data_IF_052614333473
#
_entry.id   IF_052614333473
#
_cell.length_a   1.000
_cell.length_b   1.000
_cell.length_c   1.000
_cell.angle_alpha   90.00
_cell.angle_beta   90.00
_cell.angle_gamma   90.00
#
_symmetry.space_group_name_H-M   'P 1'
#
loop_
_entity.id
_entity.type
_entity.pdbx_description
1 polymer ?
#
# COMPACT_ATOMS: atom_id res chain seq x y z
N UNK A 1 -27.65 11.96 24.20
CA UNK A 1 -26.27 12.49 25.80
C UNK A 1 -25.03 11.80 24.91
N UNK A 2 -24.52 12.46 23.91
CA UNK A 2 -23.15 12.02 23.08
C UNK A 2 -22.26 13.51 22.54
N UNK A 3 -22.52 14.78 22.85
CA UNK A 3 -22.32 15.72 22.87
C UNK A 3 -21.11 15.82 24.08
N UNK A 4 -21.12 15.05 24.71
CA UNK A 4 -19.73 15.12 25.90
C UNK A 4 -18.42 14.48 25.83
N UNK A 5 -18.79 13.50 24.70
CA UNK A 5 -17.19 12.65 24.75
C UNK A 5 -16.99 13.12 23.57
N UNK A 6 -17.21 13.79 22.51
CA UNK A 6 -16.38 14.48 21.35
C UNK A 6 -15.90 15.75 21.94
N UNK A 7 -16.48 16.19 22.72
CA UNK A 7 -15.43 17.48 23.36
C UNK A 7 -13.96 17.48 24.25
N UNK A 8 -14.50 16.35 24.96
CA UNK A 8 -13.26 15.67 25.84
C UNK A 8 -11.79 15.00 25.13
N UNK A 9 -12.55 14.51 24.02
CA UNK A 9 -11.27 13.70 23.15
C UNK A 9 -10.45 15.09 22.36
N UNK A 10 -11.16 15.65 21.72
CA UNK A 10 -10.58 17.25 20.95
C UNK A 10 -9.41 17.94 22.27
N UNK A 11 -10.42 18.04 23.43
CA UNK A 11 -9.52 18.66 24.54
C UNK A 11 -7.99 17.95 24.94
N UNK A 12 -7.85 16.55 25.07
CA UNK A 12 -6.57 15.65 25.13
C UNK A 12 -6.07 15.94 24.28
N UNK A 13 -6.32 15.48 22.71
CA UNK A 13 -5.56 15.97 21.52
C UNK A 13 -4.70 17.30 21.59
N UNK A 14 -5.42 18.81 21.66
CA UNK A 14 -5.02 19.77 22.19
C UNK A 14 -3.99 19.89 23.30
N UNK A 15 -4.59 18.99 24.32
CA UNK A 15 -2.99 19.07 25.62
C UNK A 15 -1.66 18.31 25.20
N UNK A 16 -1.91 16.86 24.41
CA UNK A 16 -1.29 16.26 24.08
C UNK A 16 -0.20 16.52 22.68
N UNK A 17 -0.70 17.56 21.85
CA UNK A 17 -0.10 18.38 20.85
C UNK A 17 0.87 19.58 21.72
N UNK A 18 0.14 20.29 22.42
CA UNK A 18 0.96 21.42 23.11
C UNK A 18 2.25 20.46 24.00
N UNK A 19 1.75 19.65 24.92
CA UNK A 19 3.24 18.63 25.62
C UNK A 19 4.13 18.33 24.33
N UNK A 20 3.77 17.85 23.37
CA UNK A 20 4.97 17.47 22.32
C UNK A 20 5.50 18.67 21.41
N UNK A 21 4.52 19.95 22.19
CA UNK A 21 5.45 20.86 21.13
C UNK A 21 6.52 21.76 21.97
N UNK A 22 6.22 21.32 23.87
CA UNK A 22 6.73 21.69 24.68
C UNK A 22 8.55 21.14 24.99
N UNK A 23 7.85 19.31 24.31
CA UNK A 23 9.10 18.83 24.46
C UNK A 23 9.82 18.53 23.42
N UNK A 24 9.37 18.89 21.96
CA UNK A 24 10.11 19.44 21.10
C UNK A 24 11.13 21.20 21.07
N UNK A 25 10.74 22.10 21.92
CA UNK A 25 11.32 23.25 22.19
C UNK A 25 12.57 22.69 23.17
N UNK A 26 12.74 21.62 23.70
CA UNK A 26 13.33 21.21 24.17
C UNK A 26 14.81 20.03 23.90
N UNK A 27 16.09 20.74 23.73
CA UNK A 27 16.87 20.05 22.60
C UNK A 27 17.32 19.15 23.13
N UNK A 28 17.42 18.75 24.54
CA UNK A 28 18.16 17.53 24.82
C UNK A 28 17.27 16.55 24.62
N UNK A 29 15.65 16.54 24.37
CA UNK A 29 14.36 15.66 23.98
C UNK A 29 14.72 15.53 21.97
N UNK A 30 15.31 16.59 21.76
CA UNK A 30 15.59 16.52 19.81
C UNK A 30 16.54 15.86 19.90
N UNK A 31 17.60 15.73 20.70
CA UNK A 31 18.75 14.79 21.03
C UNK A 31 18.95 13.34 21.40
N UNK A 32 17.98 13.31 22.03
CA UNK A 32 17.30 11.85 22.71
C UNK A 32 16.97 11.46 21.80
N UNK A 33 15.46 11.92 20.44
CA UNK A 33 14.83 11.21 19.83
C UNK A 33 16.04 10.96 18.56
N UNK A 34 16.86 11.60 18.17
CA UNK A 34 18.12 11.49 16.73
C UNK A 34 19.40 10.15 17.52
N UNK A 35 19.34 10.21 18.99
CA UNK A 35 20.03 9.24 19.43
C UNK A 35 19.76 7.93 19.26
N UNK A 36 17.97 8.09 19.38
CA UNK A 36 17.25 6.65 19.62
C UNK A 36 16.84 6.37 18.19
N UNK A 37 16.83 7.08 17.25
CA UNK A 37 16.73 6.99 15.67
C UNK A 37 18.17 6.52 15.17
N UNK A 38 19.17 7.25 15.37
CA UNK A 38 20.78 6.55 15.03
C UNK A 38 20.83 5.07 15.71
N UNK A 39 20.41 4.86 17.03
CA UNK A 39 20.81 3.72 17.73
C UNK A 39 19.75 2.89 17.03
N UNK A 40 18.98 3.17 16.48
CA UNK A 40 18.13 1.91 16.01
C UNK A 40 18.46 1.70 13.97
N UNK A 41 18.85 3.11 14.08
CA UNK A 41 19.73 2.29 12.43
C UNK A 41 21.33 2.21 12.50
N UNK A 42 21.93 2.16 13.97
CA UNK A 42 23.11 1.45 14.03
C UNK A 42 23.43 0.43 14.53
N UNK A 43 22.60 0.30 15.28
CA UNK A 43 22.19 -1.56 15.97
C UNK A 43 21.80 -2.28 14.63
N UNK A 44 23.24 -2.53 13.83
CA UNK A 44 23.09 -3.62 12.72
C UNK A 44 23.70 -5.15 14.38
N UNK A 45 22.82 -6.02 14.16
CA UNK A 45 23.01 -7.25 15.15
C UNK A 45 24.18 -7.81 15.36
N UNK A 46 25.11 -6.96 15.98
CA UNK A 46 26.97 -7.99 16.45
C UNK A 46 26.69 -9.62 16.89
N UNK A 47 26.63 -10.71 15.39
CA UNK A 47 27.17 -11.70 16.04
C UNK A 47 27.87 -11.91 15.88
N UNK A 48 29.25 -12.16 16.81
CA UNK A 48 30.48 -12.53 17.13
C UNK A 48 30.49 -13.71 16.05
N UNK A 49 31.78 -13.77 15.53
CA UNK A 49 31.74 -14.84 14.60
C UNK A 49 32.35 -15.95 15.50
N UNK A 50 31.10 -17.11 14.52
CA UNK A 50 32.34 -18.72 14.22
C UNK A 50 31.97 -19.22 13.41
N UNK A 51 32.33 -19.30 12.48
CA UNK A 51 32.93 -20.24 11.01
C UNK A 51 31.89 -20.84 10.12
N UNK A 52 31.84 -20.09 9.43
CA UNK A 52 31.93 -20.83 7.97
C UNK A 52 30.55 -21.58 7.45
N UNK A 53 29.16 -20.80 8.03
CA UNK A 53 28.15 -21.36 7.40
C UNK A 53 27.24 -20.63 7.04
N UNK A 54 27.61 -19.30 7.48
CA UNK A 54 26.77 -18.18 7.22
C UNK A 54 25.98 -18.02 6.15
N UNK A 55 26.10 -18.35 4.55
CA UNK A 55 26.04 -17.65 3.68
C UNK A 55 24.67 -18.56 2.68
N UNK A 56 24.16 -19.69 3.33
CA UNK A 56 23.03 -20.29 3.06
C UNK A 56 21.66 -19.54 4.07
N UNK A 57 22.01 -19.45 5.52
CA UNK A 57 21.31 -18.38 5.86
C UNK A 57 20.98 -16.95 5.25
N UNK A 58 21.65 -16.42 4.91
CA UNK A 58 21.55 -14.93 4.60
C UNK A 58 20.60 -15.04 2.99
N UNK A 59 20.86 -15.76 2.55
CA UNK A 59 20.29 -16.08 1.23
C UNK A 59 18.44 -16.83 1.49
N UNK A 60 18.39 -17.87 1.81
CA UNK A 60 16.71 -18.43 2.62
C UNK A 60 16.49 -17.26 3.47
N UNK A 61 16.72 -16.46 3.91
CA UNK A 61 16.00 -15.25 5.03
C UNK A 61 15.44 -14.34 3.79
N UNK A 62 16.49 -13.84 3.15
CA UNK A 62 15.94 -12.80 1.63
C UNK A 62 14.81 -12.95 0.91
N UNK A 63 15.15 -14.82 0.98
CA UNK A 63 14.04 -15.27 -0.13
C UNK A 63 12.69 -15.64 1.05
N UNK A 64 12.82 -15.97 2.06
CA UNK A 64 11.92 -15.82 3.01
C UNK A 64 10.94 -14.38 3.04
N UNK A 65 11.61 -13.26 3.30
CA UNK A 65 11.20 -11.58 2.77
C UNK A 65 10.55 -11.95 1.52
N UNK A 66 10.87 -11.97 0.73
CA UNK A 66 10.65 -12.04 -0.69
C UNK A 66 8.99 -12.75 -0.52
N UNK A 67 9.34 -14.01 -0.14
CA UNK A 67 7.67 -15.15 -0.42
C UNK A 67 7.07 -14.18 0.24
N UNK A 68 6.86 -13.95 1.67
CA UNK A 68 6.39 -13.28 2.62
C UNK A 68 5.51 -11.96 2.30
N UNK A 69 6.39 -11.36 1.57
CA UNK A 69 5.89 -9.71 0.96
C UNK A 69 5.03 -9.89 -0.04
N UNK A 70 5.24 -10.98 -1.14
CA UNK A 70 4.67 -11.45 -1.89
C UNK A 70 3.37 -12.07 -1.89
N UNK A 71 3.29 -12.97 -1.01
CA UNK A 71 1.97 -13.48 -0.03
C UNK A 71 1.26 -12.77 0.67
N UNK A 72 1.73 -11.67 1.29
CA UNK A 72 0.81 -10.59 1.70
C UNK A 72 -0.10 -9.76 0.84
N UNK A 73 0.90 -9.28 -0.53
CA UNK A 73 0.13 -8.77 -1.51
C UNK A 73 -1.02 -9.36 -1.81
N UNK A 74 -0.82 -10.93 -2.24
CA UNK A 74 -1.61 -11.55 -2.97
C UNK A 74 -2.85 -12.11 -2.12
N UNK A 75 -2.92 -11.91 -0.70
CA UNK A 75 -4.00 -12.07 -0.21
C UNK A 75 -4.04 -10.65 0.17
N UNK A 76 -3.80 -9.45 -0.13
CA UNK A 76 -4.72 -7.87 0.19
C UNK A 76 -5.39 -8.29 -1.48
N UNK A 77 -4.84 -8.72 -2.75
CA UNK A 77 -5.58 -8.25 -4.01
C UNK A 77 -6.45 -9.40 -4.22
N UNK A 78 -6.58 -10.35 -3.66
CA UNK A 78 -7.65 -11.29 -3.52
C UNK A 78 -8.61 -11.10 -2.60
N UNK A 79 -8.30 -10.17 -1.17
CA UNK A 79 -9.35 -9.34 -0.66
C UNK A 79 -10.21 -9.03 -0.79
N UNK A 80 -9.62 -7.34 -1.54
CA UNK A 80 -10.18 -6.37 -2.53
C UNK A 80 -11.04 -6.92 -3.79
N UNK A 81 -10.20 -7.78 -4.35
CA UNK A 81 -11.46 -8.62 -5.24
C UNK A 81 -12.70 -9.12 -4.86
N UNK A 82 -12.07 -9.88 -3.70
CA UNK A 82 -13.65 -10.46 -3.32
C UNK A 82 -14.47 -9.32 -2.75
N UNK A 83 -13.94 -8.31 -1.82
CA UNK A 83 -14.67 -7.11 -1.41
C UNK A 83 -15.51 -6.43 -2.33
N UNK A 84 -15.17 -6.01 -3.65
CA UNK A 84 -15.64 -5.84 -4.83
C UNK A 84 -16.74 -6.47 -5.71
N UNK A 85 -16.32 -7.86 -5.80
CA UNK A 85 -17.79 -8.29 -6.14
C UNK A 85 -18.65 -8.39 -5.31
N UNK A 86 -18.75 -8.53 -3.83
CA UNK A 86 -19.54 -8.22 -2.80
C UNK A 86 -20.23 -6.91 -2.74
N UNK A 87 -19.97 -6.25 -3.46
CA UNK A 87 -20.12 -4.28 -3.86
C UNK A 87 -20.04 -3.59 -4.74
N UNK A 88 -20.14 -4.02 -5.28
CA UNK A 88 -20.61 -4.49 -7.14
C UNK A 88 -22.12 -3.64 -7.39
N UNK A 89 -22.91 -4.30 -6.48
CA UNK A 89 -24.44 -3.17 -6.56
C UNK A 89 -24.65 -2.01 -5.63
N UNK A 90 -23.48 -1.67 -5.00
CA UNK A 90 -23.16 -0.32 -4.43
C UNK A 90 -23.27 0.97 -5.21
N UNK A 91 -22.17 0.57 -6.25
CA UNK A 91 -21.38 1.46 -7.37
C UNK A 91 -22.39 1.57 -8.13
N UNK A 92 -23.19 1.33 -8.55
CA UNK A 92 -24.71 2.00 -9.22
C UNK A 92 -25.38 2.38 -8.73
N UNK A 93 -25.85 2.60 -7.34
CA UNK A 93 -26.05 4.12 -6.43
C UNK A 93 -25.15 5.21 -6.80
N UNK A 94 -25.88 6.14 -8.04
CA UNK A 94 -25.22 7.27 -8.11
C UNK A 94 -24.77 8.55 -6.78
N UNK A 95 -23.88 8.76 -6.39
CA UNK A 95 -23.58 8.94 -5.17
C UNK A 95 -22.84 10.66 -5.64
N UNK A 96 -23.30 11.86 -5.19
CA UNK A 96 -22.69 13.03 -5.48
C UNK A 96 -21.26 13.14 -4.60
N UNK A 97 -20.42 13.86 -5.72
CA UNK A 97 -18.74 13.50 -5.71
C UNK A 97 -18.34 14.08 -4.17
N UNK A 98 -17.74 13.09 -3.97
CA UNK A 98 -16.45 13.35 -2.65
C UNK A 98 -15.71 13.50 -3.70
N UNK A 99 -14.98 14.52 -3.69
CA UNK A 99 -13.56 15.19 -4.32
C UNK A 99 -12.49 14.08 -4.63
N UNK A 100 -12.09 13.64 -5.83
CA UNK A 100 -10.51 13.00 -5.53
C UNK A 100 -9.84 12.37 -4.85
N UNK A 101 -9.61 11.98 -3.77
CA UNK A 101 -8.46 12.13 -2.49
C UNK A 101 -7.44 11.37 -2.97
N UNK A 102 -7.74 10.91 -3.41
CA UNK A 102 -6.76 9.67 -3.41
C UNK A 102 -5.91 9.51 -4.75
N UNK A 103 -5.69 10.56 -5.29
CA UNK A 103 -4.42 10.95 -6.44
C UNK A 103 -3.44 11.31 -6.19
N UNK A 104 -3.26 11.76 -5.10
CA UNK A 104 -2.32 12.41 -4.44
C UNK A 104 -1.28 11.10 -3.43
N UNK A 105 -2.14 10.30 -2.87
CA UNK A 105 -1.56 9.06 -2.62
C UNK A 105 -1.39 7.83 -3.89
N UNK A 106 -2.20 7.60 -4.63
CA UNK A 106 -1.40 6.81 -5.74
C UNK A 106 -0.15 7.39 -6.42
N UNK A 107 -0.03 8.70 -6.79
CA UNK A 107 1.11 9.48 -7.21
C UNK A 107 2.23 8.67 -6.17
N UNK A 108 1.94 9.17 -5.17
CA UNK A 108 3.39 9.12 -3.77
C UNK A 108 3.49 7.70 -3.90
N UNK A 109 2.82 6.72 -4.28
CA UNK A 109 3.77 5.25 -4.42
C UNK A 109 3.82 4.99 -5.58
N UNK A 110 3.12 5.11 -6.51
CA UNK A 110 3.71 5.55 -8.23
C UNK A 110 5.00 5.63 -8.26
N UNK A 111 5.24 6.81 -7.46
CA UNK A 111 7.09 7.29 -7.53
C UNK A 111 7.56 6.49 -6.72
N UNK A 112 7.27 5.56 -5.51
CA UNK A 112 8.33 5.04 -4.65
C UNK A 112 8.51 3.70 -5.60
N UNK A 113 7.35 3.64 -6.68
CA UNK A 113 7.76 1.75 -6.77
C UNK A 113 8.57 2.61 -8.28
N UNK A 114 8.18 3.28 -9.15
CA UNK A 114 8.96 3.91 -10.07
C UNK A 114 10.76 3.57 -9.46
N UNK A 115 11.11 4.56 -8.40
CA UNK A 115 12.20 4.83 -7.94
C UNK A 115 13.12 3.24 -7.62
N UNK A 116 12.15 2.63 -7.11
CA UNK A 116 12.53 0.78 -6.85
C UNK A 116 13.12 0.23 -8.07
N UNK A 117 11.76 0.26 -8.92
CA UNK A 117 12.10 -0.12 -10.07
C UNK A 117 13.65 0.34 -10.76
N UNK A 118 13.92 1.61 -11.20
CA UNK A 118 14.98 2.31 -11.49
C UNK A 118 16.23 1.49 -10.98
N UNK A 119 16.38 1.07 -9.73
CA UNK A 119 17.40 0.51 -8.73
C UNK A 119 17.79 -1.09 -9.99
N UNK A 120 19.21 -0.66 -9.67
CA UNK A 120 20.06 -2.07 -10.34
C UNK A 120 20.24 -2.90 -9.45
N UNK A 121 19.54 -2.82 -8.25
CA UNK A 121 19.64 -4.44 -7.18
C UNK A 121 18.35 -4.02 -6.60
N UNK A 122 18.07 -5.07 -5.93
CA UNK A 122 16.97 -5.28 -5.44
C UNK A 122 17.78 -5.26 -3.43
N UNK A 123 17.71 -4.10 -2.89
CA UNK A 123 17.58 -4.09 -1.72
C UNK A 123 16.15 -4.31 -1.11
N UNK A 124 16.50 -5.63 -0.01
CA UNK A 124 15.69 -5.80 0.93
C UNK A 124 14.46 -5.02 1.29
N UNK A 125 14.88 -4.32 2.36
CA UNK A 125 14.13 -3.24 3.17
C UNK A 125 13.66 -2.11 1.93
N UNK A 126 13.90 -1.82 1.02
CA UNK A 126 13.51 -1.42 0.16
C UNK A 126 12.25 -1.85 -0.67
N UNK A 127 12.46 -3.26 -1.29
CA UNK A 127 11.31 -4.06 -0.98
C UNK A 127 10.11 -4.28 0.03
N UNK A 128 10.45 -4.35 1.36
CA UNK A 128 9.78 -4.19 2.37
C UNK A 128 8.85 -2.92 2.55
N UNK A 129 9.34 -2.02 2.32
CA UNK A 129 9.15 -0.36 2.52
C UNK A 129 8.01 -0.26 0.81
N UNK A 130 8.00 -0.82 -0.31
CA UNK A 130 7.75 -0.89 -1.24
C UNK A 130 6.47 -1.53 -1.15
N UNK A 131 6.47 -2.76 -0.39
CA UNK A 131 5.28 -3.97 -0.43
C UNK A 131 4.50 -3.62 0.37
N UNK A 132 5.04 -2.61 1.90
CA UNK A 132 4.35 -2.06 2.84
C UNK A 132 3.19 -0.48 2.50
N UNK A 133 3.94 0.26 0.94
CA UNK A 133 3.03 1.44 0.51
C UNK A 133 2.08 0.78 -0.35
N UNK A 134 2.09 -0.47 -0.95
CA UNK A 134 1.44 -0.98 -1.94
C UNK A 134 -0.03 -1.50 -1.52
N UNK A 135 0.03 -1.99 0.15
CA UNK A 135 -0.38 -2.53 0.81
C UNK A 135 -1.25 -1.71 1.03
N UNK A 136 -0.79 -0.48 1.67
CA UNK A 136 -1.78 0.65 2.33
C UNK A 136 -2.59 0.82 1.03
N UNK A 137 -2.00 1.13 0.00
CA UNK A 137 -2.86 1.23 -1.21
C UNK A 137 -3.87 0.54 -1.62
N UNK A 138 -4.19 -0.90 -1.64
CA UNK A 138 -4.63 -1.93 -2.14
C UNK A 138 -5.80 -2.00 -0.45
N UNK A 139 -5.58 -1.67 0.50
CA UNK A 139 -6.52 -1.39 1.38
C UNK A 139 -7.23 -0.62 1.64
N UNK A 140 -6.81 0.72 0.90
CA UNK A 140 -7.25 1.77 0.88
C UNK A 140 -8.88 1.81 -0.13
N UNK A 141 -8.36 1.06 -1.05
CA UNK A 141 -8.79 0.62 -2.32
C UNK A 141 -10.26 -0.04 -1.51
N UNK A 142 -9.79 -1.35 -0.98
CA UNK A 142 -10.85 -2.12 -0.31
C UNK A 142 -11.71 -1.38 0.57
N UNK A 143 -11.55 0.05 1.29
CA UNK A 143 -12.29 0.70 1.98
C UNK A 143 -12.97 1.24 1.66
N UNK A 144 -12.42 2.06 0.06
CA UNK A 144 -13.64 2.72 -1.01
C UNK A 144 -14.68 1.87 -1.63
N UNK A 145 -14.04 0.90 -2.19
CA UNK A 145 -15.51 -0.27 -2.67
C UNK A 145 -16.30 -0.70 -1.99
N UNK A 146 -15.50 -0.94 -0.45
CA UNK A 146 -16.84 -0.97 0.86
C UNK A 146 -17.84 -0.22 0.71
N UNK A 147 -18.17 1.12 0.26
CA UNK A 147 -19.26 1.77 0.86
C UNK A 147 -19.28 2.48 -0.93
N UNK A 148 -20.98 2.74 -0.86
CA UNK A 148 -20.80 3.44 -2.13
C UNK A 148 -20.28 4.72 -2.75
N UNK A 149 -20.12 4.20 -3.21
CA UNK A 149 -18.34 4.65 -4.65
C UNK A 149 -18.75 5.50 -5.99
N UNK A 150 -18.09 6.00 -6.40
CA UNK A 150 -18.02 6.84 -7.55
C UNK A 150 -17.50 5.99 -8.68
N UNK A 151 -18.15 5.29 -9.55
CA UNK A 151 -17.44 4.43 -10.72
C UNK A 151 -16.01 5.11 -11.26
N UNK A 152 -16.14 6.00 -11.77
CA UNK A 152 -15.09 6.70 -12.39
C UNK A 152 -13.68 7.33 -11.42
N UNK A 153 -14.16 7.32 -10.21
CA UNK A 153 -12.55 7.55 -9.66
C UNK A 153 -12.32 5.88 -9.32
N UNK A 154 -13.09 5.03 -9.02
CA UNK A 154 -12.59 3.56 -8.37
C UNK A 154 -11.85 3.30 -10.03
N UNK A 155 -12.66 3.16 -10.79
CA UNK A 155 -11.80 2.94 -12.25
C UNK A 155 -10.44 3.08 -12.86
N UNK A 156 -10.30 4.61 -12.53
CA UNK A 156 -8.97 5.35 -12.57
C UNK A 156 -7.93 4.81 -11.16
N UNK A 157 -8.15 4.68 -9.84
CA UNK A 157 -7.76 3.88 -9.08
C UNK A 157 -7.13 2.51 -9.18
N UNK A 158 -8.46 1.51 -9.74
CA UNK A 158 -7.71 0.27 -9.53
C UNK A 158 -7.19 0.05 -10.85
N UNK A 159 -7.48 1.12 -11.96
CA UNK A 159 -6.38 0.57 -13.72
C UNK A 159 -4.72 1.26 -12.61
N UNK A 160 -4.32 2.33 -12.09
CA UNK A 160 -3.41 3.00 -11.81
C UNK A 160 -2.55 2.13 -10.53
N UNK A 161 -3.75 1.08 -9.99
CA UNK A 161 -2.94 0.24 -8.95
C UNK A 161 -2.57 -0.81 -9.45
N UNK A 162 -3.73 -1.13 -10.57
CA UNK A 162 -2.71 -2.55 -11.25
C UNK A 162 -1.76 -2.45 -11.96
N UNK A 163 -1.17 -1.19 -12.46
CA UNK A 163 -0.42 -0.63 -13.20
C UNK A 163 0.98 -1.13 -12.52
N UNK A 164 0.67 -0.64 -10.83
CA UNK A 164 1.72 -0.50 -9.92
C UNK A 164 2.10 -1.45 -9.48
N UNK A 165 1.16 -2.85 -9.42
CA UNK A 165 1.57 -4.22 -9.42
C UNK A 165 2.18 -5.11 -10.32
N UNK A 166 2.20 -4.61 -11.30
CA UNK A 166 2.61 -5.45 -12.92
C UNK A 166 3.97 -4.31 -12.90
N UNK A 167 4.15 -3.20 -12.63
CA UNK A 167 5.43 -2.52 -12.88
C UNK A 167 6.46 -3.51 -11.84
N UNK A 168 6.10 -3.27 -10.54
CA UNK A 168 6.71 -4.29 -9.50
C UNK A 168 6.96 -5.64 -9.61
N UNK A 169 6.03 -6.24 -9.60
CA UNK A 169 6.25 -7.57 -10.30
C UNK A 169 7.40 -8.07 -11.23
N UNK A 170 7.10 -7.68 -12.28
CA UNK A 170 8.20 -7.77 -13.54
C UNK A 170 9.36 -7.08 -13.12
N UNK A 171 9.19 -6.18 -12.18
CA UNK A 171 11.21 -5.68 -11.95
C UNK A 171 11.44 -6.81 -10.72
N UNK A 172 10.75 -7.05 -10.08
CA UNK A 172 11.19 -8.45 -9.19
C UNK A 172 11.40 -9.78 -9.62
N UNK A 173 10.82 -10.35 -10.67
CA UNK A 173 10.53 -11.43 -11.56
C UNK A 173 12.08 -11.32 -12.05
N UNK A 174 12.26 -10.15 -12.50
CA UNK A 174 13.14 -10.10 -14.05
C UNK A 174 15.04 -10.08 -12.88
N UNK A 175 14.73 -9.28 -11.70
CA UNK A 175 16.39 -9.20 -11.00
C UNK A 175 16.01 -10.90 -9.81
N UNK A 176 15.27 -10.97 -9.33
CA UNK A 176 15.19 -12.22 -8.70
C UNK A 176 14.98 -13.48 -9.20
N UNK A 177 14.84 -13.63 -10.79
CA UNK A 177 14.77 -14.57 -11.44
C UNK A 177 12.94 -15.30 -10.89
N UNK A 178 12.76 -16.51 -11.91
CA UNK A 178 11.59 -16.87 -11.44
C UNK A 178 11.16 -17.39 -10.61
N UNK A 179 11.29 -16.95 -9.31
CA UNK A 179 10.58 -17.00 -7.77
C UNK A 179 8.85 -17.38 -8.21
N UNK A 180 8.24 -18.91 -7.74
CA UNK A 180 6.73 -18.76 -8.17
C UNK A 180 6.03 -17.36 -7.05
N UNK A 181 6.91 -17.12 -6.10
CA UNK A 181 5.54 -16.22 -5.24
C UNK A 181 5.34 -15.44 -6.20
N UNK A 182 6.16 -14.79 -7.44
CA UNK A 182 5.95 -13.38 -8.05
C UNK A 182 5.26 -13.98 -9.25
N UNK A 183 5.50 -15.50 -9.86
CA UNK A 183 3.96 -16.15 -10.65
C UNK A 183 2.98 -16.24 -10.02
N UNK A 184 2.65 -16.36 -8.79
CA UNK A 184 1.43 -15.86 -8.08
C UNK A 184 0.59 -14.72 -7.79
N UNK A 185 2.13 -13.83 -7.89
CA UNK A 185 1.61 -12.53 -7.79
C UNK A 185 1.31 -11.98 -8.68
N UNK A 186 1.40 -12.07 -10.29
CA UNK A 186 1.25 -11.92 -11.45
C UNK A 186 -0.37 -12.88 -11.67
N UNK A 187 -0.50 -13.91 -10.86
CA UNK A 187 -1.73 -14.67 -11.59
C UNK A 187 -2.74 -14.15 -10.80
N UNK A 188 -2.21 -13.24 -9.22
CA UNK A 188 -3.35 -12.71 -8.66
C UNK A 188 -3.99 -11.37 -8.88
N UNK A 189 -2.78 -10.23 -9.71
CA UNK A 189 -2.86 -9.83 -10.39
C UNK A 189 -3.86 -9.47 -11.94
N UNK A 190 -3.63 -10.41 -12.79
CA UNK A 190 -4.07 -10.98 -13.51
C UNK A 190 -6.00 -10.92 -13.22
N UNK A 191 -6.08 -11.72 -12.18
CA UNK A 191 -7.73 -11.98 -11.44
C UNK A 191 -8.18 -10.24 -11.33
N UNK A 192 -7.32 -9.94 -10.53
CA UNK A 192 -7.86 -8.15 -10.12
C UNK A 192 -7.87 -7.89 -11.54
N UNK A 193 -7.34 -7.82 -12.46
CA UNK A 193 -7.30 -6.56 -13.57
C UNK A 193 -8.81 -7.28 -14.24
N UNK A 194 -8.69 -8.35 -14.41
CA UNK A 194 -10.16 -9.23 -15.39
C UNK A 194 -11.45 -8.89 -14.75
N UNK A 195 -11.17 -9.08 -13.19
CA UNK A 195 -12.87 -8.85 -12.12
C UNK A 195 -12.92 -7.38 -12.29
N UNK A 196 -11.94 -6.56 -11.79
CA UNK A 196 -12.59 -5.38 -11.08
C UNK A 196 -12.31 -4.51 -12.16
N UNK A 197 -11.10 -4.32 -12.40
CA UNK A 197 -10.56 -2.89 -13.60
C UNK A 197 -11.38 -3.02 -14.11
N UNK A 198 -11.15 -4.37 -15.32
CA UNK A 198 -12.02 -4.51 -16.37
C UNK A 198 -14.02 -3.96 -16.19
N UNK A 199 -14.22 -4.12 -15.19
CA UNK A 199 -15.61 -4.42 -15.09
C UNK A 199 -16.15 -2.41 -14.62
N UNK A 200 -15.21 -2.09 -13.69
CA UNK A 200 -15.08 -0.97 -13.76
C UNK A 200 -15.16 0.23 -14.79
N UNK A 201 -14.45 -0.36 -16.23
CA UNK A 201 -14.00 0.76 -16.43
C UNK A 201 -15.24 0.35 -17.77
N UNK A 202 -15.79 -0.97 -17.77
CA UNK A 202 -17.03 -1.21 -18.37
C UNK A 202 -18.48 -0.29 -18.14
N UNK A 203 -18.23 -0.37 -16.76
CA UNK A 203 -19.62 0.38 -16.20
C UNK A 203 -19.23 1.64 -16.20
N UNK A 204 -18.23 1.85 -16.34
CA UNK A 204 -17.68 3.70 -16.65
C UNK A 204 -18.35 3.81 -17.64
N UNK A 205 -17.95 3.12 -18.85
CA UNK A 205 -18.33 3.65 -20.47
C UNK A 205 -19.84 3.22 -20.54
N UNK A 206 -20.54 2.41 -19.93
CA UNK A 206 -22.13 2.89 -19.88
C UNK A 206 -22.75 3.43 -19.21
N UNK A 207 -22.14 4.17 -18.39
CA UNK A 207 -22.75 5.66 -17.43
C UNK A 207 -22.24 6.52 -18.29
N UNK A 208 -21.68 6.42 -18.69
CA UNK A 208 -21.26 8.16 -20.18
C UNK A 208 -22.11 8.10 -21.05
N UNK A 209 -22.97 6.70 -21.90
CA UNK A 209 -23.77 6.58 -23.02
C UNK A 209 -24.95 6.62 -22.20
N UNK A 210 -25.22 6.45 -20.86
CA UNK A 210 -26.56 6.66 -19.99
C UNK A 210 -26.86 8.04 -19.88
N UNK A 211 -25.84 8.80 -19.55
CA UNK A 211 -25.87 10.32 -19.02
C UNK A 211 -25.55 11.62 -20.03
N UNK A 212 -25.54 10.80 -21.62
CA UNK A 212 -25.27 11.82 -21.82
C UNK A 212 -25.81 11.82 -23.00
N UNK A 213 -27.40 11.17 -22.78
CA UNK A 213 -28.68 12.03 -24.16
C UNK A 213 -29.75 12.24 -22.97
N UNK A 214 -29.31 12.91 -21.98
CA UNK A 214 -30.55 13.64 -21.40
C UNK A 214 -30.29 15.26 -21.28
#
# INVERSE_FOLDING_TARGET
MDGTRRLKVSKLEAVALDMLKELFGNRSFENYLVDIVVDSLMKEPKFSEENKSSKLSSVDKRLKVYNEGAAYLIRLISSATQTFLRSIDLALCNFNTDRNRDGALIYSVTVIVKEFVSSNNIDTNRFEMVVRRVSSLLSVFASRISTPFHIANNAFFASSLCEILYEFESYCSANLGALQCFEELRSSTDEFYSVVVKQLNEARVCTFYYLGFQ
#
